data_IF_209429324581
#
_entry.id   IF_209429324581
#
_cell.length_a   1.000
_cell.length_b   1.000
_cell.length_c   1.000
_cell.angle_alpha   90.00
_cell.angle_beta   90.00
_cell.angle_gamma   90.00
#
_symmetry.space_group_name_H-M   'P 1'
#
loop_
_entity.id
_entity.type
_entity.pdbx_description
1 polymer ?
#
# COMPACT_ATOMS: atom_id res chain seq x y z
N UNK A 1 -5.64 16.33 -4.54
CA UNK A 1 -6.24 16.49 -3.13
C UNK A 1 -6.99 15.20 -2.87
N UNK A 2 -6.33 14.65 -1.87
CA UNK A 2 -6.91 13.48 -1.10
C UNK A 2 -8.05 13.39 -0.41
N UNK A 3 -9.23 12.65 -0.65
CA UNK A 3 -10.36 12.70 -0.23
C UNK A 3 -10.57 12.18 1.39
N UNK A 4 -10.74 13.13 2.38
CA UNK A 4 -11.08 13.00 3.73
C UNK A 4 -12.08 11.88 4.39
N UNK A 5 -11.73 10.88 4.52
CA UNK A 5 -13.34 9.67 5.10
C UNK A 5 -13.17 10.23 6.46
N UNK A 6 -15.09 9.95 6.97
CA UNK A 6 -15.44 10.16 7.86
C UNK A 6 -14.72 9.17 9.00
N UNK A 7 -15.00 9.38 10.39
CA UNK A 7 -14.65 8.92 11.57
C UNK A 7 -13.47 7.31 11.31
N UNK A 8 -12.40 7.79 10.79
CA UNK A 8 -11.30 6.71 10.84
C UNK A 8 -10.49 7.09 12.43
N UNK A 9 -10.30 5.81 12.49
CA UNK A 9 -9.66 5.24 13.82
C UNK A 9 -8.34 4.58 13.80
N UNK A 10 -7.34 4.71 14.61
CA UNK A 10 -5.97 3.65 14.56
C UNK A 10 -6.31 2.97 15.48
N UNK A 11 -7.40 3.28 15.85
CA UNK A 11 -7.19 1.46 17.59
C UNK A 11 -7.72 0.31 17.12
N UNK A 12 -6.39 -0.80 17.26
CA UNK A 12 -6.85 -2.50 16.59
C UNK A 12 -8.21 -2.81 16.78
N UNK A 13 -8.70 -3.16 17.89
CA UNK A 13 -10.10 -3.54 17.73
C UNK A 13 -10.68 -3.18 17.28
N UNK A 14 -10.61 -1.40 16.56
CA UNK A 14 -11.84 -0.99 15.84
C UNK A 14 -11.51 -1.53 14.51
N UNK A 15 -10.13 -1.07 13.70
CA UNK A 15 -9.81 -1.13 12.38
C UNK A 15 -9.95 -2.42 11.99
N UNK A 16 -9.81 -3.52 12.64
CA UNK A 16 -10.14 -5.36 12.47
C UNK A 16 -11.56 -5.62 12.01
N UNK A 17 -12.32 -4.58 12.74
CA UNK A 17 -13.42 -4.99 13.10
C UNK A 17 -14.88 -4.97 12.06
N UNK A 18 -15.29 -6.11 11.54
CA UNK A 18 -16.05 -5.69 10.39
C UNK A 18 -17.06 -4.97 10.15
N UNK A 19 -17.50 -4.34 10.99
CA UNK A 19 -18.57 -2.82 11.19
C UNK A 19 -17.48 -1.84 10.67
N UNK A 20 -16.32 -1.51 11.06
CA UNK A 20 -15.38 -0.55 10.57
C UNK A 20 -15.20 -0.94 9.12
N UNK A 21 -14.97 -1.97 9.01
CA UNK A 21 -14.10 -2.12 7.16
C UNK A 21 -15.64 -1.85 6.43
N UNK A 22 -16.66 -2.41 6.89
CA UNK A 22 -18.20 -2.28 6.30
C UNK A 22 -18.37 -0.55 5.77
N UNK A 23 -18.52 0.17 6.89
CA UNK A 23 -18.24 1.12 6.76
C UNK A 23 -17.50 2.46 5.89
N UNK A 24 -16.15 1.87 5.84
CA UNK A 24 -14.53 2.22 5.52
C UNK A 24 -15.41 1.72 3.89
N UNK A 25 -15.79 0.72 3.32
CA UNK A 25 -16.00 0.35 2.29
C UNK A 25 -17.17 1.43 1.96
N UNK A 26 -18.37 1.39 2.41
CA UNK A 26 -19.55 1.61 2.21
C UNK A 26 -19.23 3.41 1.61
N UNK A 27 -18.72 3.96 2.43
CA UNK A 27 -17.90 5.54 2.43
C UNK A 27 -16.94 5.96 0.94
N UNK A 28 -16.45 4.85 0.34
CA UNK A 28 -15.40 4.68 -0.70
C UNK A 28 -16.36 4.38 -1.69
N UNK A 29 -17.44 3.53 -1.89
CA UNK A 29 -18.38 3.30 -2.75
C UNK A 29 -19.89 3.90 -3.37
N UNK A 30 -19.43 4.96 -2.00
CA UNK A 30 -20.82 6.20 -2.30
C UNK A 30 -19.67 7.21 -3.19
N UNK A 31 -18.80 7.64 -2.75
CA UNK A 31 -17.83 8.13 -3.71
C UNK A 31 -17.40 8.07 -4.71
N UNK A 32 -17.20 6.62 -5.63
CA UNK A 32 -17.23 6.06 -6.60
C UNK A 32 -18.62 6.54 -7.51
N UNK A 33 -19.46 6.46 -7.17
CA UNK A 33 -21.38 6.88 -7.36
C UNK A 33 -21.19 8.59 -7.42
N UNK A 34 -20.84 9.09 -6.43
CA UNK A 34 -21.31 10.18 -6.90
C UNK A 34 -20.52 11.14 -7.55
N UNK A 35 -18.80 10.86 -8.35
CA UNK A 35 -18.25 11.46 -9.34
C UNK A 35 -17.94 10.50 -10.23
N UNK A 36 -17.64 10.90 -11.18
CA UNK A 36 -16.80 10.56 -12.47
C UNK A 36 -14.95 10.55 -11.72
N UNK A 37 -14.48 9.84 -11.81
CA UNK A 37 -13.30 9.46 -11.62
C UNK A 37 -12.60 9.39 -12.74
N UNK A 38 -11.64 9.39 -13.08
CA UNK A 38 -11.09 10.00 -14.32
C UNK A 38 -9.23 9.58 -14.14
N UNK A 39 -8.31 9.14 -14.90
CA UNK A 39 -7.30 8.88 -14.53
C UNK A 39 -6.18 10.00 -14.18
N UNK A 40 -6.46 11.17 -14.84
CA UNK A 40 -5.99 12.27 -14.60
C UNK A 40 -6.86 13.06 -13.34
N UNK A 41 -8.03 12.73 -12.96
CA UNK A 41 -8.66 13.13 -11.61
C UNK A 41 -9.34 12.13 -10.86
N UNK A 42 -8.04 11.35 -10.29
CA UNK A 42 -8.68 9.93 -9.46
C UNK A 42 -9.27 10.37 -7.80
N UNK A 43 -9.93 8.89 -7.29
CA UNK A 43 -10.13 9.56 -6.05
C UNK A 43 -8.40 8.73 -5.64
N UNK A 44 -7.95 9.40 -5.03
CA UNK A 44 -7.27 9.15 -3.71
C UNK A 44 -7.59 9.19 -2.09
N UNK A 45 -7.11 8.43 -1.49
CA UNK A 45 -7.10 8.30 -0.06
C UNK A 45 -5.92 7.82 0.95
N UNK A 46 -5.74 8.30 1.67
CA UNK A 46 -4.62 8.04 2.43
C UNK A 46 -5.19 7.01 3.36
N UNK A 47 -4.50 5.82 3.16
CA UNK A 47 -4.76 4.39 4.33
C UNK A 47 -6.39 4.50 4.75
N UNK A 48 -7.23 4.16 3.85
CA UNK A 48 -8.12 4.04 4.08
C UNK A 48 -9.08 3.22 5.04
N UNK A 49 -8.47 2.20 5.62
CA UNK A 49 -8.67 1.01 6.44
C UNK A 49 -7.87 1.06 7.79
N UNK A 50 -7.08 2.00 7.73
CA UNK A 50 -6.44 1.94 9.01
C UNK A 50 -5.33 0.64 9.11
N UNK A 51 -5.16 0.17 8.27
CA UNK A 51 -4.12 -1.18 7.83
C UNK A 51 -2.63 -0.92 7.92
N UNK A 52 -2.99 0.15 6.93
CA UNK A 52 -1.53 0.36 6.26
C UNK A 52 -0.77 1.89 6.19
N UNK A 53 -0.05 1.90 7.02
CA UNK A 53 0.24 3.79 7.30
C UNK A 53 0.61 4.18 5.77
N UNK A 54 1.65 3.91 5.17
CA UNK A 54 1.80 4.49 3.85
C UNK A 54 1.26 4.26 2.97
N UNK A 55 0.60 3.80 2.87
CA UNK A 55 -0.36 3.13 1.65
C UNK A 55 -1.38 4.53 1.14
N UNK A 56 -1.30 4.39 0.10
CA UNK A 56 -2.09 4.99 -0.95
C UNK A 56 -3.38 4.40 -1.92
N UNK A 57 -4.95 4.65 -1.06
CA UNK A 57 -5.97 3.90 -2.38
C UNK A 57 -6.20 4.86 -3.34
N UNK A 58 -6.29 4.46 -4.42
CA UNK A 58 -6.30 4.79 -5.61
C UNK A 58 -7.54 3.92 -6.70
N UNK A 59 -8.74 5.40 -7.26
CA UNK A 59 -9.71 4.39 -7.99
C UNK A 59 -10.07 5.26 -9.03
N UNK A 60 -9.98 4.91 -10.32
CA UNK A 60 -10.62 6.22 -11.95
C UNK A 60 -11.23 4.69 -12.48
N UNK A 61 -11.96 5.32 -13.26
CA UNK A 61 -11.98 4.35 -14.91
C UNK A 61 -11.37 5.15 -16.08
N UNK A 62 -11.18 3.95 -17.21
CA UNK A 62 -11.04 4.73 -18.31
C UNK A 62 -11.94 4.29 -19.38
N UNK A 63 -11.84 4.91 -20.68
CA UNK A 63 -12.61 4.21 -21.84
C UNK A 63 -12.44 2.80 -22.57
N UNK A 64 -10.86 2.73 -22.40
CA UNK A 64 -10.18 1.27 -22.70
C UNK A 64 -9.42 0.57 -21.67
N UNK A 65 -9.60 -0.77 -21.87
CA UNK A 65 -8.51 -1.82 -21.11
C UNK A 65 -7.41 -1.71 -21.01
N UNK A 66 -7.21 -1.17 -20.15
CA UNK A 66 -5.91 -0.62 -19.49
C UNK A 66 -4.92 -1.47 -18.59
N UNK A 67 -3.77 -1.70 -18.71
CA UNK A 67 -2.73 -2.02 -17.40
C UNK A 67 -2.14 -1.07 -16.59
N UNK A 68 -1.98 -1.02 -15.46
CA UNK A 68 -1.69 -0.34 -14.29
C UNK A 68 -0.29 -0.65 -13.60
N UNK A 69 0.91 0.64 -13.74
CA UNK A 69 2.02 -0.01 -13.19
C UNK A 69 2.04 1.40 -11.90
N UNK A 70 3.34 1.22 -11.31
CA UNK A 70 3.69 2.61 -10.82
C UNK A 70 5.22 2.31 -10.45
N UNK A 71 5.82 3.46 -10.21
CA UNK A 71 6.63 3.90 -9.30
C UNK A 71 6.20 4.81 -8.26
N UNK A 72 7.09 4.36 -6.98
CA UNK A 72 7.38 5.43 -5.99
C UNK A 72 8.88 6.04 -6.36
N UNK A 73 9.05 7.09 -6.38
CA UNK A 73 10.76 7.69 -6.37
C UNK A 73 10.79 8.39 -4.58
N UNK A 74 12.05 8.46 -4.04
CA UNK A 74 12.43 9.16 -2.95
C UNK A 74 13.75 9.48 -2.92
N UNK A 75 13.82 10.75 -2.72
CA UNK A 75 15.60 11.23 -2.79
C UNK A 75 16.01 10.42 -2.13
N UNK A 76 17.63 9.77 -2.32
CA UNK A 76 18.30 8.96 -1.47
C UNK A 76 17.90 7.47 -0.89
N UNK A 77 16.67 7.34 -1.83
CA UNK A 77 16.39 5.58 -1.66
C UNK A 77 15.92 5.50 -3.09
N UNK A 78 16.57 3.91 -3.14
CA UNK A 78 16.02 3.46 -4.64
C UNK A 78 15.00 3.15 -4.81
N UNK A 79 13.92 3.24 -6.45
CA UNK A 79 13.15 3.41 -6.88
C UNK A 79 12.31 1.80 -6.45
N UNK A 80 10.62 1.88 -5.80
CA UNK A 80 9.89 0.80 -5.70
C UNK A 80 8.99 0.88 -6.82
N UNK A 81 8.88 -0.08 -7.39
CA UNK A 81 8.24 -0.29 -9.26
C UNK A 81 7.34 -1.67 -8.50
N UNK A 82 5.93 -1.55 -9.18
CA UNK A 82 4.91 -2.82 -8.75
C UNK A 82 3.94 -3.03 -10.48
N UNK A 83 3.80 -3.46 -10.77
CA UNK A 83 2.78 -3.63 -11.75
C UNK A 83 1.81 -3.84 -10.83
N UNK A 84 0.13 -3.05 -11.14
CA UNK A 84 -0.55 -3.34 -10.38
C UNK A 84 -1.93 -4.80 -11.13
N UNK A 85 -1.57 -5.94 -9.91
CA UNK A 85 -2.84 -6.87 -10.96
C UNK A 85 -4.31 -6.44 -10.47
N UNK A 86 -5.11 -6.90 -11.26
CA UNK A 86 -6.05 -6.54 -11.88
C UNK A 86 -7.61 -8.01 -11.37
N UNK A 87 -8.60 -7.84 -10.96
CA UNK A 87 -9.04 -8.68 -10.68
C UNK A 87 -9.35 -9.57 -11.93
N UNK A 88 -8.90 -9.28 -13.03
CA UNK A 88 -9.27 -10.01 -14.91
C UNK A 88 -7.93 -10.55 -14.79
N UNK A 89 -8.04 -11.98 -15.38
CA UNK A 89 -6.52 -12.85 -15.97
C UNK A 89 -6.02 -12.36 -16.65
N UNK A 90 -6.65 -11.11 -17.65
CA UNK A 90 -5.47 -10.66 -18.64
C UNK A 90 -4.75 -9.37 -18.22
N UNK A 91 -5.11 -8.71 -16.32
CA UNK A 91 -4.23 -7.82 -16.24
C UNK A 91 -4.78 -6.24 -16.70
N UNK A 92 -5.74 -6.63 -17.80
CA UNK A 92 -6.19 -5.13 -18.09
C UNK A 92 -7.30 -4.87 -17.85
N UNK A 93 -8.44 -3.86 -17.49
CA UNK A 93 -9.29 -3.17 -17.12
C UNK A 93 -9.67 -1.87 -17.77
N UNK A 94 -11.18 -1.78 -17.16
CA UNK A 94 -11.59 -0.17 -17.41
C UNK A 94 -11.76 0.26 -16.14
N UNK A 95 -12.05 -0.42 -14.89
CA UNK A 95 -12.11 -0.31 -13.92
C UNK A 95 -11.08 -0.42 -13.03
N UNK A 96 -10.41 0.80 -11.99
CA UNK A 96 -9.14 0.53 -11.83
C UNK A 96 -9.35 1.27 -10.20
N UNK A 97 -8.71 -0.01 -9.28
CA UNK A 97 -9.36 0.10 -7.54
C UNK A 97 -7.74 -0.68 -7.07
N UNK A 98 -6.81 0.19 -6.63
CA UNK A 98 -5.49 0.03 -6.01
C UNK A 98 -5.07 0.79 -5.07
N UNK A 99 -4.52 -0.43 -4.02
CA UNK A 99 -3.74 0.28 -2.81
C UNK A 99 -2.29 -0.07 -3.41
N UNK A 100 -1.83 1.49 -2.93
CA UNK A 100 -0.39 1.90 -3.82
C UNK A 100 0.07 1.97 -2.59
N UNK A 101 1.36 0.91 -2.15
CA UNK A 101 2.20 0.82 -1.19
C UNK A 101 3.40 1.05 -1.47
N UNK A 102 4.67 1.30 -0.38
CA UNK A 102 5.60 1.27 -0.93
C UNK A 102 6.52 2.85 -1.03
N UNK A 103 5.18 3.38 -0.21
CA UNK A 103 6.14 5.24 -0.16
C UNK A 103 7.40 5.12 1.15
N UNK A 104 8.82 5.96 1.24
CA UNK A 104 9.20 5.80 2.33
C UNK A 104 8.54 6.88 4.02
N UNK A 105 8.43 6.18 4.60
CA UNK A 105 7.49 6.54 5.66
C UNK A 105 8.41 8.43 5.95
N UNK A 106 7.84 9.57 6.44
CA UNK A 106 8.21 10.20 7.17
C UNK A 106 9.06 11.53 5.66
N UNK A 107 9.16 10.97 4.83
CA UNK A 107 9.60 11.81 3.33
C UNK A 107 8.58 11.88 2.19
N UNK A 108 9.23 13.02 1.99
CA UNK A 108 8.18 13.61 0.61
C UNK A 108 8.39 12.42 -0.59
N UNK A 109 7.49 11.78 -1.50
CA UNK A 109 7.76 10.71 -2.50
C UNK A 109 7.08 11.34 -3.79
N UNK A 110 6.89 10.74 -4.50
CA UNK A 110 6.91 10.86 -6.04
C UNK A 110 6.43 9.96 -5.99
N UNK A 111 4.65 9.71 -6.32
CA UNK A 111 4.22 8.40 -7.04
C UNK A 111 3.94 8.60 -8.43
N UNK A 112 4.30 7.84 -9.25
CA UNK A 112 3.84 8.09 -10.69
C UNK A 112 3.07 6.48 -11.41
N UNK A 113 2.22 6.63 -11.95
CA UNK A 113 1.11 6.18 -12.16
C UNK A 113 1.30 5.88 -13.74
N UNK A 114 1.61 4.62 -14.51
CA UNK A 114 1.79 4.65 -16.17
C UNK A 114 0.81 3.23 -16.22
N UNK A 115 -0.37 3.74 -17.15
CA UNK A 115 -0.95 3.14 -17.98
C UNK A 115 -0.34 2.87 -19.07
N UNK A 116 -0.87 1.36 -19.48
CA UNK A 116 -0.31 0.85 -20.43
C UNK A 116 -1.70 -0.20 -21.18
N UNK A 117 -1.46 -0.16 -22.56
CA UNK A 117 -2.38 -0.86 -23.58
C UNK A 117 -1.82 -2.26 -23.53
N UNK A 118 -2.65 -3.24 -24.45
CA UNK A 118 -2.29 -4.49 -24.68
C UNK A 118 -1.40 -4.49 -25.88
N UNK A 119 -0.44 -3.44 -26.08
CA UNK A 119 0.56 -3.61 -27.34
C UNK A 119 1.62 -3.16 -26.36
N UNK A 120 2.11 -3.13 -25.48
CA UNK A 120 2.76 -2.55 -24.41
C UNK A 120 3.06 -1.06 -24.17
N UNK A 121 2.17 -0.48 -25.48
CA UNK A 121 1.96 0.87 -25.16
C UNK A 121 1.69 1.95 -24.21
N UNK A 122 2.80 2.51 -23.82
CA UNK A 122 2.40 4.05 -22.85
C UNK A 122 1.41 4.43 -22.95
N UNK A 123 0.04 4.95 -22.80
CA UNK A 123 -1.04 5.34 -23.21
C UNK A 123 -1.54 6.83 -22.20
N UNK A 124 -0.87 6.81 -21.38
CA UNK A 124 -0.78 8.10 -20.07
C UNK A 124 -0.23 7.67 -18.98
N UNK A 125 0.08 8.90 -18.13
CA UNK A 125 1.18 9.00 -16.94
C UNK A 125 0.33 10.52 -15.75
N UNK A 126 0.30 9.78 -15.00
CA UNK A 126 0.13 10.61 -13.95
C UNK A 126 0.73 10.75 -12.22
N UNK A 127 1.52 11.69 -12.31
CA UNK A 127 2.44 11.50 -11.05
C UNK A 127 2.15 12.58 -10.16
N UNK A 128 2.26 12.65 -9.23
CA UNK A 128 1.94 13.31 -7.99
C UNK A 128 2.96 13.39 -6.99
N UNK A 129 3.37 14.14 -5.96
CA UNK A 129 4.07 14.75 -4.49
C UNK A 129 3.04 13.65 -3.68
N UNK A 130 3.68 13.24 -2.55
CA UNK A 130 3.10 12.10 -1.57
C UNK A 130 3.66 12.52 -0.32
N UNK A 131 3.45 13.31 0.57
CA UNK A 131 4.25 13.57 2.20
C UNK A 131 3.76 12.20 2.90
N UNK A 132 4.31 11.16 2.89
CA UNK A 132 3.92 9.69 3.57
C UNK A 132 4.22 10.18 5.16
N UNK A 133 3.77 9.47 6.11
CA UNK A 133 3.11 9.79 7.34
C UNK A 133 4.72 9.10 7.69
N UNK A 134 5.12 9.63 9.14
CA UNK A 134 5.68 9.01 10.01
C UNK A 134 4.74 7.27 10.19
N UNK A 135 6.11 6.42 10.70
CA UNK A 135 5.58 4.70 11.17
C UNK A 135 4.99 5.23 12.31
N UNK A 136 3.80 4.14 13.02
CA UNK A 136 3.20 4.74 13.90
C UNK A 136 3.82 3.61 15.05
N UNK A 137 4.32 2.47 14.75
CA UNK A 137 5.24 1.82 15.56
C UNK A 137 6.93 2.05 15.61
N UNK A 138 7.22 2.89 16.03
CA UNK A 138 8.62 4.11 16.09
C UNK A 138 9.64 3.47 14.87
N UNK A 139 10.54 3.45 15.11
CA UNK A 139 11.72 3.77 14.53
C UNK A 139 12.30 2.40 15.33
N UNK A 140 11.81 1.75 15.17
CA UNK A 140 12.44 -0.23 15.68
C UNK A 140 13.90 -0.26 14.78
N UNK A 141 14.92 -0.15 15.29
CA UNK A 141 16.05 -0.28 14.48
C UNK A 141 16.16 -1.85 14.06
N UNK A 142 15.70 -2.27 12.86
CA UNK A 142 16.21 -3.43 12.70
C UNK A 142 17.77 -3.44 11.86
N UNK A 143 18.28 -3.81 11.98
CA UNK A 143 19.71 -3.32 10.52
C UNK A 143 19.91 -4.57 10.05
N UNK A 144 18.90 -4.28 9.10
CA UNK A 144 18.98 -4.75 7.47
C UNK A 144 20.51 -5.00 7.26
N UNK A 145 21.35 -6.04 7.36
CA UNK A 145 22.39 -6.07 6.58
C UNK A 145 22.02 -6.54 5.23
N UNK A 146 21.99 -5.80 3.92
CA UNK A 146 21.69 -5.98 3.02
C UNK A 146 22.82 -5.92 1.86
N UNK A 147 23.68 -7.29 1.38
CA UNK A 147 24.32 -7.60 0.82
C UNK A 147 24.26 -7.09 -0.97
N UNK A 148 24.70 -6.01 -1.05
CA UNK A 148 24.22 -5.53 -2.52
C UNK A 148 24.64 -6.84 -3.62
N UNK A 149 25.30 -7.54 -3.51
CA UNK A 149 25.86 -8.52 -4.60
C UNK A 149 24.64 -9.11 -4.81
N UNK A 150 23.87 -9.40 -4.06
CA UNK A 150 22.62 -10.57 -4.09
C UNK A 150 21.28 -9.60 -4.25
N UNK A 151 21.27 -8.78 -4.02
CA UNK A 151 19.75 -7.83 -4.24
C UNK A 151 19.46 -7.98 -6.00
N UNK A 152 20.29 -8.51 -6.76
CA UNK A 152 19.45 -9.36 -7.92
C UNK A 152 18.81 -10.18 -8.44
N UNK A 153 19.14 -11.23 -6.70
CA UNK A 153 18.58 -12.44 -6.94
C UNK A 153 17.15 -12.59 -6.20
N UNK A 154 16.39 -11.37 -5.43
CA UNK A 154 15.76 -11.03 -4.97
C UNK A 154 14.65 -10.57 -5.64
N UNK A 155 13.44 -10.93 -5.94
CA UNK A 155 12.11 -10.46 -6.77
C UNK A 155 12.03 -9.27 -6.14
N UNK A 156 11.69 -8.24 -7.04
CA UNK A 156 10.92 -7.11 -6.94
C UNK A 156 9.47 -7.26 -5.87
N UNK A 157 9.63 -6.71 -4.87
CA UNK A 157 8.51 -6.91 -3.69
C UNK A 157 9.00 -5.76 -2.45
N UNK A 158 7.45 -6.60 -1.90
CA UNK A 158 7.56 -5.98 -0.78
C UNK A 158 7.74 -7.03 0.40
N UNK A 159 8.81 -7.48 1.41
CA UNK A 159 8.92 -8.57 2.57
C UNK A 159 8.62 -8.41 3.75
N UNK A 160 7.77 -9.43 4.18
CA UNK A 160 7.28 -9.11 5.22
C UNK A 160 8.15 -9.41 6.98
N UNK A 161 8.29 -8.61 7.55
CA UNK A 161 8.92 -8.91 7.88
C UNK A 161 8.60 -9.15 9.82
N UNK A 162 7.75 -9.90 10.85
CA UNK A 162 7.51 -9.72 12.01
C UNK A 162 8.14 -9.32 12.79
N UNK A 163 7.37 -8.24 13.42
CA UNK A 163 8.01 -7.18 14.07
C UNK A 163 8.77 -7.78 15.07
N UNK A 164 9.18 -6.62 16.54
CA UNK A 164 9.75 -7.10 17.51
C UNK A 164 9.42 -8.12 18.28
N UNK A 165 10.41 -8.39 19.13
CA UNK A 165 9.95 -9.24 20.39
C UNK A 165 9.76 -8.18 21.50
N UNK A 166 8.25 -7.58 21.26
CA UNK A 166 7.61 -7.02 22.59
C UNK A 166 7.20 -7.97 23.86
N UNK A 167 8.13 -7.66 24.54
CA UNK A 167 7.95 -8.99 25.80
C UNK A 167 6.49 -8.51 26.12
N UNK A 168 6.15 -9.72 27.20
CA UNK A 168 4.27 -9.75 27.38
C UNK A 168 3.56 -8.85 27.98
N UNK A 169 4.48 -8.12 28.49
CA UNK A 169 4.66 -6.52 29.68
C UNK A 169 4.29 -5.64 28.84
N UNK A 170 4.29 -5.33 27.50
CA UNK A 170 4.11 -4.23 26.85
C UNK A 170 2.75 -3.87 26.46
N UNK A 171 2.41 -3.14 26.76
CA UNK A 171 1.11 -2.59 26.34
C UNK A 171 0.96 -1.84 25.27
N UNK A 172 2.28 -1.70 24.50
CA UNK A 172 2.53 -1.36 22.88
C UNK A 172 2.18 -2.23 21.80
N UNK A 173 1.19 -1.27 20.78
CA UNK A 173 0.57 -2.13 19.72
C UNK A 173 2.01 -2.83 18.89
N UNK A 174 1.74 -4.25 18.52
CA UNK A 174 3.23 -4.75 17.59
C UNK A 174 2.36 -3.80 16.28
N UNK A 175 3.40 -4.40 14.82
CA UNK A 175 3.38 -3.77 14.18
C UNK A 175 4.28 -4.78 13.16
N UNK A 176 3.98 -5.60 11.69
CA UNK A 176 4.41 -5.99 11.04
C UNK A 176 5.29 -5.21 9.83
N UNK A 177 6.47 -5.17 9.74
CA UNK A 177 7.13 -4.37 8.92
C UNK A 177 7.13 -4.94 7.64
N UNK A 178 7.28 -4.25 6.37
CA UNK A 178 7.22 -4.22 4.92
C UNK A 178 8.80 -3.54 4.55
N UNK A 179 9.28 -4.84 4.13
CA UNK A 179 10.85 -3.58 3.65
C UNK A 179 10.79 -4.46 2.42
N UNK A 180 11.95 -3.27 1.43
CA UNK A 180 12.02 -3.86 0.10
C UNK A 180 12.77 -4.62 -0.44
N UNK A 181 13.61 -5.01 -1.49
CA UNK A 181 14.64 -6.17 -1.49
C UNK A 181 15.79 -5.52 -1.47
N UNK A 182 15.82 -4.07 -0.68
CA UNK A 182 17.28 -3.68 -0.64
C UNK A 182 17.47 -3.46 0.93
N UNK A 183 15.91 -3.88 1.76
CA UNK A 183 16.23 -4.03 3.26
C UNK A 183 15.48 -2.66 3.40
N UNK A 184 14.92 -1.60 2.89
CA UNK A 184 14.30 -0.21 3.41
C UNK A 184 12.82 -0.71 3.59
N UNK A 185 12.42 0.22 4.77
CA UNK A 185 11.16 -0.10 5.23
C UNK A 185 10.39 0.60 4.97
N UNK A 186 9.34 0.18 3.78
CA UNK A 186 8.15 0.67 3.18
C UNK A 186 6.88 0.80 4.00
N UNK A 187 6.55 0.16 4.81
CA UNK A 187 5.10 0.26 5.22
C UNK A 187 5.30 -0.27 6.80
N UNK A 188 4.01 -0.30 7.42
CA UNK A 188 3.75 -0.90 8.69
C UNK A 188 2.08 -1.63 8.71
N UNK A 189 2.16 -2.32 9.19
CA UNK A 189 0.74 -2.76 9.10
C UNK A 189 0.54 -3.32 10.96
N UNK A 190 -0.14 -2.51 11.41
CA UNK A 190 -0.70 -2.61 12.87
C UNK A 190 -1.18 -4.36 13.64
N UNK A 191 -0.16 -5.00 13.88
CA UNK A 191 -1.45 -6.24 14.66
C UNK A 191 -1.61 -6.75 16.03
N UNK A 192 -2.22 -7.47 16.53
CA UNK A 192 -2.86 -7.67 17.84
C UNK A 192 -1.47 -8.43 18.07
N UNK A 193 -0.20 -9.08 17.84
CA UNK A 193 0.67 -9.95 18.34
C UNK A 193 1.30 -10.65 17.67
N UNK A 194 2.75 -10.56 17.71
CA UNK A 194 3.17 -11.59 16.88
C UNK A 194 3.90 -12.83 17.30
N UNK A 195 3.22 -13.43 18.23
CA UNK A 195 3.69 -15.08 18.47
C UNK A 195 3.13 -15.54 18.23
N UNK A 196 1.79 -15.81 17.20
CA UNK A 196 0.96 -17.01 16.89
C UNK A 196 1.11 -16.97 15.63
N UNK A 197 1.40 -16.10 14.66
CA UNK A 197 1.02 -15.58 13.57
C UNK A 197 1.32 -16.80 12.27
N UNK A 198 0.06 -17.19 11.61
CA UNK A 198 0.17 -17.59 10.31
C UNK A 198 -0.25 -17.11 9.03
N UNK A 199 0.81 -16.25 8.56
CA UNK A 199 0.88 -15.51 7.42
C UNK A 199 0.52 -16.07 5.72
N UNK A 200 -0.51 -16.27 5.30
CA UNK A 200 -1.00 -17.22 3.68
C UNK A 200 -1.21 -15.56 3.18
N UNK A 201 -0.30 -15.90 2.15
CA UNK A 201 -0.52 -15.18 0.45
C UNK A 201 -1.30 -15.69 -0.43
N UNK A 202 -2.46 -15.35 -0.46
CA UNK A 202 -3.44 -16.74 -1.49
C UNK A 202 -4.31 -15.36 -2.47
N UNK A 203 -4.19 -15.02 -3.58
CA UNK A 203 -4.97 -14.49 -4.60
C UNK A 203 -5.11 -13.26 -4.11
N UNK A 204 -3.46 -12.37 -4.37
CA UNK A 204 -3.49 -11.50 -3.55
C UNK A 204 -3.76 -10.40 -2.40
N UNK A 205 -3.91 -11.29 -1.57
CA UNK A 205 -4.65 -10.97 -0.25
C UNK A 205 -3.85 -11.78 0.93
N UNK A 206 -3.56 -10.95 1.99
CA UNK A 206 -2.81 -11.31 2.67
C UNK A 206 -3.70 -11.80 3.90
N UNK A 207 -3.39 -12.86 4.44
CA UNK A 207 -4.40 -13.79 5.61
C UNK A 207 -3.24 -13.64 6.80
N UNK A 208 -3.39 -13.00 7.82
CA UNK A 208 -3.25 -13.87 9.05
C UNK A 208 -3.73 -13.74 10.76
N UNK A 209 -3.36 -14.30 11.56
CA UNK A 209 -3.90 -14.90 12.61
C UNK A 209 -3.35 -14.83 13.89
#
# INVERSE_FOLDING_TARGET
>A
NYLKLKNKSTSLSTIYSEKYQTRIHNQINKQKKLNNYTFQHPLLIRNPYGTNTTAVYMYFKTTEELQASYTIHCDNYADFSQTLNTNTLSGYTTEHEYLLIGAIPNQTNTITVTLTNKQGKVVDILSWSFNAPSLQGGNQYLTVECDDSNTSSLSNGLYTVLGNDVTEDSEEQAYMRLYDNYGIIRSEIPIVSYRSHRILFENNTMYFS
#
